data_IF_651773143485
#
_entry.id   IF_651773143485
#
_cell.length_a   1.000
_cell.length_b   1.000
_cell.length_c   1.000
_cell.angle_alpha   90.00
_cell.angle_beta   90.00
_cell.angle_gamma   90.00
#
_symmetry.space_group_name_H-M   'P 1'
#
loop_
_entity.id
_entity.type
_entity.pdbx_description
1 polymer ?
#
# COMPACT_ATOMS: atom_id res chain seq x y z
N UNK A 1 -5.96 -10.19 6.77
CA UNK A 1 -4.63 -9.41 6.60
C UNK A 1 -3.84 -10.10 6.44
N UNK A 2 -3.61 -11.31 6.68
CA UNK A 2 -2.00 -12.36 7.26
C UNK A 2 -2.38 -13.08 5.97
N UNK A 3 -3.64 -13.71 5.48
CA UNK A 3 -3.57 -14.61 4.37
C UNK A 3 -3.08 -13.84 3.10
N UNK A 4 -3.20 -12.63 2.95
CA UNK A 4 -2.27 -11.59 1.89
C UNK A 4 -0.67 -11.75 1.62
N UNK A 5 0.01 -12.73 2.56
CA UNK A 5 1.34 -13.16 2.35
C UNK A 5 1.53 -14.44 2.49
N UNK A 6 0.60 -15.25 1.98
CA UNK A 6 0.51 -16.37 1.34
C UNK A 6 0.95 -16.68 0.03
N UNK A 7 1.69 -17.95 -0.28
CA UNK A 7 2.36 -18.18 -1.34
C UNK A 7 0.87 -18.57 -2.12
N UNK A 8 -0.13 -19.78 -1.25
CA UNK A 8 -1.21 -19.93 -1.77
C UNK A 8 -2.26 -18.99 -3.19
N UNK A 9 -2.43 -19.71 -4.12
CA UNK A 9 -2.90 -18.40 -5.24
C UNK A 9 -4.51 -18.18 -4.95
N UNK A 10 -5.09 -19.00 -3.79
CA UNK A 10 -6.81 -19.10 -3.51
C UNK A 10 -6.41 -18.49 -2.05
N UNK A 11 -5.68 -17.72 -1.73
CA UNK A 11 -5.34 -17.25 -0.68
C UNK A 11 -6.52 -16.50 0.46
N UNK A 12 -7.08 -16.08 -0.71
CA UNK A 12 -8.07 -14.94 -0.12
C UNK A 12 -9.90 -15.37 0.02
N UNK A 13 -9.62 -16.89 -0.76
CA UNK A 13 -11.24 -17.67 -0.58
C UNK A 13 -11.73 -17.61 1.19
N UNK A 14 -10.71 -17.79 2.77
CA UNK A 14 -11.36 -17.44 3.66
C UNK A 14 -11.99 -16.08 4.04
N UNK A 15 -11.81 -15.14 3.33
CA UNK A 15 -12.11 -13.54 3.39
C UNK A 15 -13.87 -13.75 3.84
N UNK A 16 -14.72 -14.20 2.45
CA UNK A 16 -16.04 -14.56 2.51
C UNK A 16 -16.83 -15.29 3.68
N UNK A 17 -15.74 -16.37 4.24
CA UNK A 17 -16.17 -16.93 5.38
C UNK A 17 -16.03 -16.13 6.47
N UNK A 18 -15.04 -15.22 6.61
CA UNK A 18 -14.38 -14.82 7.90
C UNK A 18 -15.34 -13.54 7.72
N UNK A 19 -15.83 -12.96 6.80
CA UNK A 19 -16.74 -11.89 6.69
C UNK A 19 -18.34 -12.01 7.37
N UNK A 20 -18.60 -13.23 7.31
CA UNK A 20 -19.92 -13.71 7.79
C UNK A 20 -19.86 -13.90 8.79
N UNK A 21 -18.90 -14.61 9.71
CA UNK A 21 -18.46 -14.54 11.14
C UNK A 21 -18.87 -13.29 11.49
N UNK A 22 -17.82 -12.25 11.01
CA UNK A 22 -17.39 -10.96 11.71
C UNK A 22 -18.70 -10.28 11.60
N UNK A 23 -19.85 -10.45 10.74
CA UNK A 23 -20.94 -9.79 10.79
C UNK A 23 -22.05 -10.62 11.86
N UNK A 24 -22.25 -11.65 11.87
CA UNK A 24 -22.68 -12.28 12.36
C UNK A 24 -22.82 -11.41 13.58
N UNK A 25 -21.06 -11.92 14.08
CA UNK A 25 -20.88 -11.82 15.91
C UNK A 25 -20.90 -10.03 16.14
N UNK A 26 -20.73 -9.27 14.89
CA UNK A 26 -21.21 -7.74 14.91
C UNK A 26 -22.76 -7.33 15.28
N UNK A 27 -23.70 -8.01 14.55
CA UNK A 27 -25.26 -8.29 14.93
C UNK A 27 -24.87 -8.70 16.48
N UNK A 28 -24.54 -9.85 16.25
CA UNK A 28 -24.75 -10.00 18.30
C UNK A 28 -24.34 -9.06 19.35
N UNK A 29 -23.34 -8.25 19.26
CA UNK A 29 -22.93 -7.08 19.96
C UNK A 29 -23.72 -5.55 20.00
N UNK A 30 -25.31 -5.87 18.65
CA UNK A 30 -25.52 -4.64 18.78
C UNK A 30 -25.38 -4.07 17.41
N UNK A 31 -24.03 -4.35 16.62
CA UNK A 31 -24.24 -2.93 15.55
C UNK A 31 -25.60 -3.18 14.51
N UNK A 32 -26.11 -2.99 13.20
CA UNK A 32 -26.88 -2.94 12.25
C UNK A 32 -26.17 -1.94 10.92
N UNK A 33 -26.75 -2.00 9.99
CA UNK A 33 -26.75 -1.35 9.06
C UNK A 33 -27.41 0.01 9.09
N UNK A 34 -27.09 1.19 8.43
CA UNK A 34 -27.19 2.41 9.15
C UNK A 34 -28.72 2.41 8.02
N UNK A 35 -29.94 3.04 8.66
CA UNK A 35 -30.71 3.62 7.72
C UNK A 35 -30.81 4.75 6.97
N UNK A 36 -30.51 4.12 5.58
CA UNK A 36 -29.87 5.11 4.75
C UNK A 36 -30.75 5.98 4.01
N UNK A 37 -31.14 7.13 3.72
CA UNK A 37 -31.56 7.57 2.72
C UNK A 37 -31.21 7.41 1.49
N UNK A 38 -31.99 7.49 0.37
CA UNK A 38 -31.57 7.09 -0.65
C UNK A 38 -30.40 8.28 -1.05
N UNK A 39 -29.39 7.98 -1.73
CA UNK A 39 -28.36 8.95 -2.03
C UNK A 39 -28.79 10.32 -2.88
N UNK A 40 -28.70 11.50 -2.13
CA UNK A 40 -29.22 12.89 -2.90
C UNK A 40 -28.01 13.04 -2.83
N UNK A 41 -27.60 13.70 -4.44
CA UNK A 41 -27.13 14.63 -4.97
C UNK A 41 -26.99 15.96 -4.10
N UNK A 42 -25.98 16.46 -3.74
CA UNK A 42 -26.04 17.61 -3.02
C UNK A 42 -25.53 18.50 -3.93
N UNK A 43 -26.04 19.87 -4.20
CA UNK A 43 -25.14 20.85 -4.71
C UNK A 43 -24.19 21.70 -3.69
N UNK A 44 -23.92 21.30 -3.02
CA UNK A 44 -22.60 22.04 -1.44
C UNK A 44 -21.62 20.68 -2.00
N UNK A 45 -20.42 21.03 -0.91
CA UNK A 45 -19.80 19.62 -0.80
C UNK A 45 -20.44 18.79 0.36
N UNK A 46 -20.89 17.62 -0.72
CA UNK A 46 -21.00 16.17 0.02
C UNK A 46 -19.73 15.48 1.50
N UNK A 47 -19.94 14.95 2.67
CA UNK A 47 -19.45 14.63 3.33
C UNK A 47 -18.84 13.16 2.74
N UNK A 48 -17.72 13.14 2.87
CA UNK A 48 -16.49 11.38 2.73
C UNK A 48 -16.12 11.77 3.86
N UNK A 49 -16.48 10.78 4.67
CA UNK A 49 -15.98 10.32 5.92
C UNK A 49 -14.36 9.10 5.22
N UNK A 50 -13.56 9.58 5.91
CA UNK A 50 -12.20 8.73 6.04
C UNK A 50 -12.26 7.77 7.18
N UNK A 51 -11.88 6.67 6.74
CA UNK A 51 -11.93 5.61 7.66
C UNK A 51 -10.74 4.99 7.33
N UNK A 52 -9.61 5.44 8.57
CA UNK A 52 -8.17 5.50 8.28
C UNK A 52 -7.74 4.58 9.59
N UNK A 53 -7.94 3.20 9.75
CA UNK A 53 -7.17 2.36 10.77
C UNK A 53 -6.12 2.55 11.29
N UNK A 54 -5.21 3.61 10.15
CA UNK A 54 -3.39 3.47 10.88
C UNK A 54 -3.72 4.56 9.62
N UNK A 55 -3.36 5.88 10.67
CA UNK A 55 -2.86 7.96 9.50
C UNK A 55 -2.00 8.02 10.14
N UNK A 56 -0.75 8.04 10.46
CA UNK A 56 0.22 8.99 11.44
C UNK A 56 1.59 9.61 10.14
N UNK A 57 2.18 10.59 10.03
CA UNK A 57 2.75 11.12 9.57
C UNK A 57 4.12 10.40 8.96
N UNK A 58 4.56 9.33 9.82
CA UNK A 58 5.66 8.27 9.42
C UNK A 58 4.94 6.98 8.96
N UNK A 59 3.73 6.78 8.89
CA UNK A 59 3.39 5.61 8.12
C UNK A 59 3.22 5.95 7.14
N UNK A 60 2.91 4.66 5.91
CA UNK A 60 3.35 4.50 4.77
C UNK A 60 2.31 4.80 3.97
N UNK A 61 0.75 4.93 4.85
CA UNK A 61 -0.63 5.31 4.46
C UNK A 61 -1.00 6.83 3.92
N UNK A 62 -0.22 7.49 5.14
CA UNK A 62 0.36 8.92 4.75
C UNK A 62 0.78 9.24 3.78
N UNK A 63 1.94 8.60 3.40
CA UNK A 63 2.74 8.89 2.22
C UNK A 63 2.09 8.41 1.07
N UNK A 64 1.31 7.29 0.87
CA UNK A 64 -0.02 7.02 -0.03
C UNK A 64 -0.92 7.83 -0.17
N UNK A 65 -1.55 8.43 0.41
CA UNK A 65 -2.76 8.94 0.52
C UNK A 65 -2.59 10.53 0.89
N UNK A 66 -1.52 11.31 0.99
CA UNK A 66 -1.62 12.23 1.31
C UNK A 66 -2.05 13.46 0.29
N UNK A 67 -1.77 13.49 -1.42
CA UNK A 67 -2.01 14.07 -2.50
C UNK A 67 -3.40 13.36 -2.36
N UNK A 68 -3.90 11.86 -2.27
CA UNK A 68 -5.49 12.14 -2.82
C UNK A 68 -6.56 12.80 -1.94
N UNK A 69 -5.97 12.70 -0.47
CA UNK A 69 -7.01 13.74 0.48
C UNK A 69 -6.89 14.87 0.05
N UNK A 70 -5.82 15.32 -0.51
CA UNK A 70 -5.49 17.23 -0.97
C UNK A 70 -6.64 17.33 -2.11
N UNK A 71 -6.55 16.07 -2.80
CA UNK A 71 -7.12 16.72 -4.10
C UNK A 71 -8.72 16.40 -4.03
N UNK A 72 -9.16 15.57 -2.86
CA UNK A 72 -10.62 15.17 -2.42
C UNK A 72 -11.04 16.30 -1.69
N UNK A 73 -10.36 17.02 -0.94
CA UNK A 73 -10.85 17.73 0.03
C UNK A 73 -11.58 18.93 -1.06
N UNK A 74 -10.66 19.31 -2.40
CA UNK A 74 -11.23 20.79 -3.34
C UNK A 74 -12.81 20.55 -3.69
N UNK A 75 -13.30 19.08 -3.24
CA UNK A 75 -14.41 18.80 -3.59
C UNK A 75 -15.70 18.53 -2.47
N UNK A 76 -14.77 17.80 -1.37
CA UNK A 76 -15.61 17.26 -0.60
C UNK A 76 -14.96 17.57 0.86
N UNK A 77 -16.37 17.66 1.86
CA UNK A 77 -16.17 17.58 3.25
C UNK A 77 -15.22 16.45 3.45
N UNK A 78 -14.35 16.79 3.83
CA UNK A 78 -13.33 15.33 4.77
C UNK A 78 -13.80 15.74 5.89
N UNK A 79 -13.79 13.99 6.10
CA UNK A 79 -13.89 14.30 7.89
C UNK A 79 -13.10 13.03 8.17
N UNK A 80 -11.86 12.34 9.00
CA UNK A 80 -11.17 11.74 9.54
C UNK A 80 -11.86 11.34 10.24
N UNK A 81 -11.81 9.75 10.53
CA UNK A 81 -12.27 9.19 11.97
C UNK A 81 -11.01 8.19 12.06
N UNK A 82 -10.83 8.12 12.74
CA UNK A 82 -9.24 7.71 13.73
C UNK A 82 -8.99 7.10 14.64
N UNK A 83 -8.89 6.21 15.12
CA UNK A 83 -7.94 6.01 16.86
C UNK A 83 -7.14 7.63 17.23
N UNK A 84 -7.44 8.05 18.72
CA UNK A 84 -6.71 8.84 18.74
C UNK A 84 -5.52 9.31 19.08
N UNK A 85 -4.89 7.81 18.76
CA UNK A 85 -3.33 7.78 18.80
C UNK A 85 -2.51 8.21 16.85
N UNK A 86 -3.47 7.72 16.32
CA UNK A 86 -3.18 7.75 14.47
C UNK A 86 -3.33 8.43 14.03
N UNK A 87 -3.57 9.87 14.72
CA UNK A 87 -3.56 11.40 14.35
C UNK A 87 -2.81 12.05 14.84
N UNK A 88 -1.45 12.62 14.21
CA UNK A 88 -0.68 13.55 14.61
C UNK A 88 -0.79 14.87 13.73
N UNK A 89 -0.30 16.27 14.10
CA UNK A 89 -0.38 17.08 13.15
C UNK A 89 -0.62 17.65 11.81
N UNK A 90 0.53 17.04 11.08
CA UNK A 90 0.67 16.69 9.51
C UNK A 90 -0.85 15.99 9.29
N UNK A 91 -1.04 14.72 9.60
CA UNK A 91 -2.28 14.56 9.53
C UNK A 91 -3.77 15.01 9.18
N UNK A 92 -4.12 15.34 10.37
CA UNK A 92 -5.04 16.68 10.96
C UNK A 92 -5.30 17.88 10.11
N UNK A 93 -4.26 18.16 9.47
CA UNK A 93 -4.48 19.08 8.07
C UNK A 93 -4.45 19.04 7.38
N UNK A 94 -4.73 17.70 6.96
CA UNK A 94 -5.64 17.44 5.41
C UNK A 94 -6.96 16.81 5.64
N UNK A 95 -7.81 17.51 6.65
CA UNK A 95 -9.16 17.05 7.13
C UNK A 95 -9.83 18.42 7.10
N UNK A 96 -11.22 18.48 7.08
CA UNK A 96 -11.73 20.04 7.70
C UNK A 96 -12.48 19.21 9.37
N UNK A 97 -12.50 17.87 9.36
CA UNK A 97 -12.94 17.27 10.88
C UNK A 97 -12.46 16.41 11.42
N UNK A 98 -11.62 16.00 12.45
CA UNK A 98 -11.36 14.80 13.02
C UNK A 98 -12.58 14.75 14.12
N UNK A 99 -12.69 12.78 14.14
CA UNK A 99 -13.55 12.15 14.76
C UNK A 99 -12.37 11.19 15.60
N UNK A 100 -12.35 10.95 16.58
CA UNK A 100 -11.39 10.33 17.06
C UNK A 100 -12.34 9.27 17.86
N UNK A 101 -12.28 8.03 18.31
CA UNK A 101 -12.55 7.50 19.05
C UNK A 101 -11.11 6.74 19.92
N UNK A 102 -11.50 5.81 21.01
CA UNK A 102 -10.88 5.10 22.01
C UNK A 102 -11.41 3.60 21.66
N UNK A 103 -10.09 2.39 21.20
CA UNK A 103 -10.42 1.34 21.81
C UNK A 103 -10.38 1.12 22.78
N UNK A 104 -11.16 -0.05 23.19
CA UNK A 104 -11.37 -0.35 24.68
C UNK A 104 -11.32 -1.91 24.69
N UNK A 105 -10.93 -2.48 25.67
CA UNK A 105 -10.76 -3.83 25.62
C UNK A 105 -11.87 -5.17 25.42
N UNK A 106 -13.19 -4.49 25.36
CA UNK A 106 -14.32 -4.87 25.21
C UNK A 106 -14.80 -4.54 23.89
N UNK A 107 -16.03 -5.30 23.38
CA UNK A 107 -16.29 -4.90 21.84
C UNK A 107 -17.47 -4.20 21.74
N UNK A 108 -17.98 -3.54 23.11
CA UNK A 108 -18.68 -2.29 22.95
C UNK A 108 -18.34 -0.68 21.96
N UNK A 109 -16.93 -0.89 22.12
CA UNK A 109 -16.71 0.54 21.50
C UNK A 109 -16.93 0.55 20.26
N UNK A 110 -16.84 -0.32 19.31
CA UNK A 110 -17.58 -0.80 18.02
C UNK A 110 -18.95 0.05 17.41
N UNK A 111 -19.76 -0.30 18.87
CA UNK A 111 -21.16 0.09 18.54
C UNK A 111 -21.32 1.85 18.40
N UNK A 112 -20.17 2.48 19.74
CA UNK A 112 -20.00 3.49 19.79
C UNK A 112 -19.69 4.46 18.57
N UNK A 113 -18.29 3.55 17.47
CA UNK A 113 -17.63 3.47 16.22
C UNK A 113 -19.02 4.03 15.66
N UNK A 114 -19.93 2.84 15.00
CA UNK A 114 -20.68 3.10 14.28
C UNK A 114 -22.07 3.92 14.78
N UNK A 115 -22.72 4.40 15.49
CA UNK A 115 -23.10 5.61 16.36
C UNK A 115 -22.39 6.56 15.75
N UNK A 116 -21.51 7.20 16.18
CA UNK A 116 -20.69 7.94 15.33
C UNK A 116 -20.39 8.38 13.90
N UNK A 117 -20.15 7.21 13.31
CA UNK A 117 -20.71 6.99 11.39
C UNK A 117 -22.03 7.64 11.49
N UNK A 118 -22.84 7.32 12.05
CA UNK A 118 -24.65 7.41 11.65
C UNK A 118 -24.80 9.07 11.94
N UNK A 119 -24.66 9.35 13.10
CA UNK A 119 -24.81 10.45 13.53
C UNK A 119 -23.91 11.74 12.48
N UNK A 120 -22.67 11.49 11.93
CA UNK A 120 -21.93 12.09 11.04
C UNK A 120 -22.75 12.09 9.49
N UNK A 121 -23.35 10.99 9.26
CA UNK A 121 -24.24 10.89 8.18
C UNK A 121 -23.77 10.87 7.19
N UNK A 122 -22.33 10.56 6.57
CA UNK A 122 -21.90 10.52 5.17
C UNK A 122 -22.31 10.48 4.45
N UNK A 123 -22.20 11.04 3.40
CA UNK A 123 -22.80 10.61 1.37
C UNK A 123 -22.04 9.08 0.99
N UNK A 124 -20.89 9.39 1.45
CA UNK A 124 -19.37 8.48 1.14
C UNK A 124 -18.41 8.17 2.22
N UNK A 125 -17.85 6.87 2.38
CA UNK A 125 -16.59 6.26 3.23
C UNK A 125 -16.27 6.11 2.18
N UNK A 126 -15.16 5.87 2.49
CA UNK A 126 -13.19 5.97 1.84
C UNK A 126 -12.52 5.27 2.71
N UNK A 127 -12.88 4.02 2.85
CA UNK A 127 -11.67 3.05 3.70
C UNK A 127 -10.73 2.73 3.19
N UNK A 128 -9.68 3.50 3.73
CA UNK A 128 -8.11 3.76 3.38
C UNK A 128 -7.35 2.44 3.03
N UNK A 129 -7.70 1.18 4.21
CA UNK A 129 -7.59 0.41 4.17
C UNK A 129 -9.22 -0.49 5.59
N UNK A 130 -8.72 -2.01 4.82
CA UNK A 130 -9.40 -3.12 5.63
C UNK A 130 -8.68 -3.93 6.08
N UNK A 131 -8.34 -4.07 7.44
CA UNK A 131 -7.71 -5.34 7.93
C UNK A 131 -6.43 -5.14 8.50
N UNK A 132 -5.87 -3.74 8.58
CA UNK A 132 -4.87 -3.28 9.47
C UNK A 132 -5.23 -3.17 10.96
N UNK A 133 -6.16 -3.27 11.34
CA UNK A 133 -6.78 -3.56 12.76
C UNK A 133 -8.02 -4.11 12.77
N UNK A 134 -8.34 -4.32 14.02
CA UNK A 134 -9.69 -5.21 14.37
C UNK A 134 -11.20 -4.76 13.76
N UNK A 135 -11.23 -3.46 14.05
CA UNK A 135 -12.34 -2.52 14.08
C UNK A 135 -12.63 -2.32 12.33
N UNK A 136 -11.75 -2.32 11.62
CA UNK A 136 -11.80 -2.25 10.45
C UNK A 136 -12.87 -3.55 9.13
N UNK A 137 -12.18 -4.22 9.76
CA UNK A 137 -12.92 -5.52 8.73
C UNK A 137 -14.74 -5.84 9.64
N UNK A 138 -14.52 -5.09 10.91
CA UNK A 138 -16.13 -5.62 11.30
C UNK A 138 -16.96 -4.52 10.85
N UNK A 139 -16.09 -3.12 11.32
CA UNK A 139 -17.52 -2.32 10.45
C UNK A 139 -17.51 -2.30 9.11
N UNK A 140 -16.57 -2.41 8.63
CA UNK A 140 -16.70 -2.74 6.83
C UNK A 140 -17.94 -3.68 6.68
N UNK A 141 -18.02 -4.97 7.24
CA UNK A 141 -19.20 -5.75 6.73
C UNK A 141 -20.37 -4.95 7.58
N UNK A 142 -20.95 -4.03 7.71
CA UNK A 142 -22.06 -2.94 7.75
C UNK A 142 -22.12 -1.97 6.90
N UNK A 143 -23.62 -1.51 6.38
CA UNK A 143 -23.40 -0.89 5.37
C UNK A 143 -23.82 0.66 6.33
N UNK A 144 -22.69 1.68 6.35
CA UNK A 144 -22.62 2.86 7.26
C UNK A 144 -22.65 4.51 6.44
N UNK A 145 -22.94 3.78 5.17
CA UNK A 145 -23.06 4.88 4.18
C UNK A 145 -23.55 4.55 2.41
N UNK A 146 -24.25 5.24 2.03
CA UNK A 146 -24.88 4.88 0.37
C UNK A 146 -23.67 4.43 -0.60
N UNK A 147 -22.42 5.27 -0.06
CA UNK A 147 -21.51 4.81 -0.70
C UNK A 147 -20.10 4.23 -0.31
N UNK A 148 -19.68 2.97 -0.26
CA UNK A 148 -18.74 2.91 0.07
C UNK A 148 -17.57 2.25 -0.48
N UNK A 149 -16.24 2.81 -0.38
CA UNK A 149 -15.25 2.82 -1.07
C UNK A 149 -13.86 2.13 -0.21
N UNK A 150 -13.14 1.02 -0.95
CA UNK A 150 -11.62 0.91 -0.62
C UNK A 150 -10.42 1.56 -1.39
N UNK A 151 -9.51 1.53 -0.56
CA UNK A 151 -7.97 2.07 -1.26
C UNK A 151 -7.35 0.77 -1.07
N UNK A 152 -5.95 1.02 -1.84
CA UNK A 152 -4.50 0.18 -1.82
C UNK A 152 -3.90 0.37 -0.26
N UNK A 153 -4.74 0.88 0.58
CA UNK A 153 -4.09 1.02 2.02
C UNK A 153 -3.54 -0.56 2.54
N UNK A 154 -4.51 -1.55 2.47
CA UNK A 154 -4.48 -2.73 2.29
C UNK A 154 -4.05 -3.64 1.09
N UNK A 155 -3.71 -3.91 0.36
CA UNK A 155 -3.12 -4.18 -0.64
C UNK A 155 -4.03 -5.57 -1.63
N UNK A 156 -4.92 -5.77 -0.94
CA UNK A 156 -5.97 -7.19 -1.16
C UNK A 156 -7.39 -6.51 -1.25
N UNK A 157 -8.43 -7.15 -2.04
CA UNK A 157 -9.88 -7.49 -2.02
C UNK A 157 -10.44 -7.61 -0.71
N UNK A 158 -11.15 -6.79 -0.30
CA UNK A 158 -12.18 -7.16 1.22
C UNK A 158 -13.09 -8.07 1.69
N UNK A 159 -13.70 -8.41 0.04
CA UNK A 159 -14.84 -9.66 0.43
C UNK A 159 -15.86 -9.14 0.55
N UNK A 160 -16.50 -8.05 1.29
CA UNK A 160 -17.28 -7.13 2.22
C UNK A 160 -18.33 -7.43 0.96
N UNK A 161 -19.70 -7.51 1.14
CA UNK A 161 -20.52 -7.27 0.34
C UNK A 161 -20.75 -5.97 0.71
N UNK A 162 -20.63 -5.04 1.68
CA UNK A 162 -21.25 -3.59 1.81
C UNK A 162 -19.95 -2.92 1.20
N UNK A 163 -18.90 -3.06 0.38
CA UNK A 163 -18.15 -2.29 0.42
C UNK A 163 -18.32 -2.19 -1.48
N UNK A 164 -18.67 -1.54 -2.16
CA UNK A 164 -19.20 -0.94 -3.61
C UNK A 164 -17.75 -1.21 -4.47
N UNK A 165 -16.89 -0.50 -4.23
CA UNK A 165 -15.54 -0.38 -5.08
C UNK A 165 -14.19 -0.28 -4.74
N UNK A 166 -13.28 -1.14 -5.47
CA UNK A 166 -12.00 -0.74 -4.92
C UNK A 166 -11.50 0.45 -5.57
N UNK A 167 -10.38 0.85 -5.05
CA UNK A 167 -9.94 2.43 -5.51
C UNK A 167 -8.60 2.51 -5.66
N UNK A 168 -7.95 2.68 -6.80
CA UNK A 168 -6.55 2.04 -7.18
C UNK A 168 -6.14 2.45 -8.17
N UNK A 169 -4.83 2.45 -8.72
CA UNK A 169 -4.07 2.63 -9.98
C UNK A 169 -4.24 1.43 -10.98
N UNK A 170 -4.34 1.46 -12.49
CA UNK A 170 -4.25 0.38 -13.04
C UNK A 170 -3.39 -0.39 -13.10
N UNK A 171 -1.88 -0.02 -13.12
CA UNK A 171 -0.67 -0.60 -13.02
C UNK A 171 -0.24 -2.05 -11.72
N UNK A 172 -1.24 -1.83 -10.53
CA UNK A 172 -1.33 -2.28 -9.53
C UNK A 172 -2.35 -3.56 -10.07
N UNK A 173 -3.11 -3.95 -10.73
CA UNK A 173 -4.52 -4.71 -11.02
C UNK A 173 -3.87 -5.39 -11.52
N UNK A 174 -3.73 -6.76 -11.55
CA UNK A 174 -3.22 -7.20 -12.26
C UNK A 174 -4.45 -8.60 -13.14
N UNK A 175 -5.35 -9.31 -12.22
CA UNK A 175 -5.96 -10.49 -12.75
C UNK A 175 -7.18 -9.59 -12.03
N UNK A 176 -8.45 -8.75 -12.93
CA UNK A 176 -9.79 -8.14 -12.11
C UNK A 176 -10.44 -9.25 -10.98
N UNK A 177 -10.30 -10.03 -11.60
CA UNK A 177 -11.50 -11.41 -11.16
C UNK A 177 -10.75 -12.10 -9.71
N UNK A 178 -9.57 -11.69 -8.94
CA UNK A 178 -9.52 -11.67 -7.64
C UNK A 178 -10.16 -10.76 -6.88
N UNK A 179 -10.93 -9.62 -7.24
CA UNK A 179 -10.94 -8.38 -5.95
C UNK A 179 -12.68 -9.08 -6.13
N UNK A 180 -13.20 -8.49 -5.11
CA UNK A 180 -14.84 -8.94 -5.53
C UNK A 180 -15.39 -7.80 -5.86
N UNK A 181 -15.03 -6.28 -5.00
CA UNK A 181 -15.30 -4.92 -5.46
C UNK A 181 -15.23 -4.64 -6.81
N UNK A 182 -16.64 -3.68 -7.25
CA UNK A 182 -15.88 -2.65 -8.54
C UNK A 182 -14.94 -2.63 -8.35
N UNK A 183 -14.20 -1.96 -9.86
CA UNK A 183 -13.17 -1.76 -9.96
C UNK A 183 -13.08 -0.02 -10.22
N UNK A 184 -12.38 1.23 -9.69
CA UNK A 184 -12.12 2.19 -10.36
C UNK A 184 -11.00 2.56 -10.18
N UNK A 185 -10.41 2.36 -11.53
CA UNK A 185 -8.91 2.34 -11.76
C UNK A 185 -8.69 4.12 -11.98
N UNK A 186 -7.39 4.22 -11.66
CA UNK A 186 -6.78 5.39 -12.03
C UNK A 186 -5.46 5.18 -13.28
N UNK A 187 -4.91 6.56 -13.63
CA UNK A 187 -4.13 6.43 -14.24
C UNK A 187 -3.40 6.14 -13.45
N UNK A 188 -1.67 5.80 -13.79
CA UNK A 188 -0.76 4.94 -13.15
C UNK A 188 0.23 6.47 -12.52
N UNK A 189 0.14 7.89 -13.04
CA UNK A 189 0.60 8.82 -12.88
C UNK A 189 0.15 9.40 -11.85
N UNK A 190 -0.95 9.30 -11.60
CA UNK A 190 -1.97 9.54 -10.94
C UNK A 190 -1.68 9.63 -9.06
N UNK A 191 -0.54 8.91 -8.98
CA UNK A 191 -0.13 8.22 -7.60
C UNK A 191 1.45 9.04 -7.01
N UNK A 192 0.98 10.17 -6.63
CA UNK A 192 1.70 11.13 -6.18
C UNK A 192 2.14 10.47 -4.79
N UNK A 193 3.19 9.87 -4.41
CA UNK A 193 3.21 10.03 -2.73
C UNK A 193 3.64 11.59 -2.29
N UNK A 194 2.93 11.12 -0.94
CA UNK A 194 3.48 12.43 0.05
C UNK A 194 5.02 12.12 0.77
N UNK A 195 5.65 13.53 0.54
CA UNK A 195 6.87 13.39 1.58
C UNK A 195 6.77 12.83 2.41
N UNK A 196 7.30 12.33 3.60
CA UNK A 196 7.74 12.45 5.15
C UNK A 196 8.05 13.73 5.14
N UNK A 197 7.43 14.54 6.50
CA UNK A 197 7.55 15.39 7.04
C UNK A 197 9.08 15.28 8.03
N UNK A 198 9.75 14.04 8.01
CA UNK A 198 10.45 13.63 8.44
C UNK A 198 11.63 13.01 7.98
N UNK A 199 11.82 13.46 6.28
CA UNK A 199 12.52 13.01 5.36
C UNK A 199 13.49 14.10 4.78
N UNK A 200 14.90 13.80 4.97
CA UNK A 200 16.20 14.17 4.85
C UNK A 200 16.85 13.77 3.45
N UNK A 201 16.87 14.62 2.71
CA UNK A 201 18.02 13.84 1.27
C UNK A 201 18.81 13.51 1.56
N UNK A 202 19.19 12.32 1.14
CA UNK A 202 20.98 11.90 1.29
C UNK A 202 21.36 11.74 -0.46
N UNK A 203 23.12 12.27 -0.28
CA UNK A 203 23.59 11.53 -1.45
C UNK A 203 23.76 10.04 -1.84
N UNK A 204 23.45 9.74 -2.64
CA UNK A 204 23.52 8.20 -3.07
C UNK A 204 24.84 8.02 -3.10
N UNK A 205 25.06 6.43 -1.97
CA UNK A 205 26.21 5.67 -2.31
C UNK A 205 26.42 5.08 -3.66
N UNK A 206 27.19 5.20 -4.32
CA UNK A 206 27.37 4.08 -5.34
C UNK A 206 28.84 3.24 -5.59
N UNK A 207 28.55 2.13 -4.89
CA UNK A 207 29.98 1.68 -4.96
C UNK A 207 30.65 0.86 -6.41
N UNK A 208 31.77 1.42 -6.54
CA UNK A 208 31.93 1.09 -8.09
C UNK A 208 32.03 -0.55 -8.04
N UNK A 209 33.12 -0.93 -6.87
CA UNK A 209 33.18 -2.35 -6.86
C UNK A 209 32.72 -2.55 -5.67
N UNK A 210 31.93 -3.75 -5.49
CA UNK A 210 31.12 -4.16 -3.98
C UNK A 210 31.36 -5.40 -3.56
N UNK A 211 32.82 -5.58 -2.88
CA UNK A 211 33.31 -6.68 -2.17
C UNK A 211 32.78 -6.18 -0.53
N UNK A 212 32.33 -7.39 -0.21
CA UNK A 212 31.27 -8.22 -0.11
C UNK A 212 30.21 -7.51 -1.18
N UNK A 213 29.25 -7.71 -1.48
CA UNK A 213 28.17 -7.18 -2.56
C UNK A 213 26.82 -6.63 -1.32
N UNK A 214 26.30 -5.66 -1.35
CA UNK A 214 25.00 -5.60 -0.03
C UNK A 214 23.98 -5.75 -0.46
N UNK A 215 23.39 -6.93 -0.08
CA UNK A 215 21.65 -6.90 -0.72
C UNK A 215 20.77 -6.62 0.40
N UNK A 216 19.96 -5.50 0.19
CA UNK A 216 19.04 -4.83 0.74
C UNK A 216 18.18 -5.58 0.45
N UNK A 217 16.80 -5.91 2.03
CA UNK A 217 15.86 -6.44 2.49
C UNK A 217 14.94 -5.38 3.11
N UNK A 218 14.14 -4.10 2.64
CA UNK A 218 13.75 -2.95 2.63
C UNK A 218 12.21 -3.57 3.18
N UNK A 219 12.12 -4.58 3.58
CA UNK A 219 10.40 -5.12 3.82
C UNK A 219 10.35 -6.02 5.24
N UNK A 220 9.16 -5.09 5.61
CA UNK A 220 8.52 -5.97 6.78
C UNK A 220 8.25 -7.89 7.29
N UNK A 221 8.47 -8.34 8.10
CA UNK A 221 9.11 -9.63 8.87
C UNK A 221 7.75 -10.17 7.83
N UNK A 222 6.75 -9.89 7.94
CA UNK A 222 5.51 -10.84 7.22
C UNK A 222 5.95 -11.16 5.66
N UNK A 223 6.26 -10.27 4.92
CA UNK A 223 6.80 -10.34 3.69
C UNK A 223 8.07 -11.37 3.00
N UNK A 224 9.25 -11.68 4.33
CA UNK A 224 10.22 -12.35 4.38
C UNK A 224 9.97 -13.82 5.04
N UNK A 225 9.28 -14.57 4.04
CA UNK A 225 8.29 -15.84 4.27
C UNK A 225 9.91 -16.74 3.97
N UNK A 226 9.41 -18.52 4.66
CA UNK A 226 10.21 -19.43 4.36
C UNK A 226 11.09 -19.38 2.77
N UNK A 227 9.63 -19.43 2.08
CA UNK A 227 10.03 -19.53 0.29
C UNK A 227 10.98 -19.02 -0.43
N UNK A 228 10.84 -17.54 -0.20
CA UNK A 228 11.86 -16.09 -0.52
C UNK A 228 13.18 -16.33 0.18
N UNK A 229 12.84 -16.78 1.23
CA UNK A 229 14.88 -16.77 2.02
C UNK A 229 15.17 -18.38 1.63
N UNK A 230 14.38 -19.20 1.12
CA UNK A 230 15.09 -20.21 0.01
C UNK A 230 15.37 -19.95 -1.13
N UNK A 231 14.88 -18.96 -1.70
CA UNK A 231 15.49 -18.48 -3.19
C UNK A 231 16.85 -17.77 -2.81
N UNK A 232 17.21 -16.17 -1.96
CA UNK A 232 17.80 -15.87 -1.23
C UNK A 232 18.88 -16.64 -0.94
N UNK A 233 18.64 -18.29 -0.80
CA UNK A 233 20.01 -19.01 -0.25
C UNK A 233 20.30 -19.61 -1.66
N UNK A 234 19.69 -19.78 -2.54
CA UNK A 234 19.90 -20.46 -3.66
C UNK A 234 20.24 -19.06 -4.53
N UNK A 235 20.72 -17.81 -4.51
CA UNK A 235 21.25 -16.60 -5.27
C UNK A 235 22.67 -16.46 -4.69
N UNK A 236 22.28 -16.85 -3.40
CA UNK A 236 24.07 -16.41 -2.44
C UNK A 236 24.76 -17.83 -2.76
N UNK A 237 24.12 -19.32 -3.18
CA UNK A 237 25.20 -19.92 -3.42
C UNK A 237 25.58 -20.33 -5.05
N UNK A 238 24.90 -19.83 -5.73
CA UNK A 238 25.88 -19.24 -7.05
C UNK A 238 26.20 -18.24 -7.52
N UNK A 239 26.24 -16.96 -6.63
CA UNK A 239 26.79 -15.85 -6.97
C UNK A 239 28.42 -15.79 -6.90
N UNK A 240 28.81 -15.30 -7.93
CA UNK A 240 30.42 -15.06 -7.93
C UNK A 240 31.07 -14.34 -7.15
N UNK A 241 30.55 -14.18 -6.15
CA UNK A 241 31.27 -13.27 -5.05
C UNK A 241 30.87 -13.39 -3.46
N UNK A 242 31.32 -12.85 -2.65
CA UNK A 242 30.50 -12.64 -1.31
C UNK A 242 29.22 -11.49 -1.37
N UNK A 243 28.30 -12.39 -0.67
CA UNK A 243 27.00 -11.34 -0.18
C UNK A 243 26.43 -11.03 1.01
N UNK A 244 26.16 -9.59 1.56
CA UNK A 244 26.03 -9.47 2.60
C UNK A 244 24.63 -8.81 3.04
N UNK A 245 23.85 -9.46 3.21
CA UNK A 245 22.10 -8.95 3.49
C UNK A 245 21.86 -8.60 4.70
N UNK A 246 21.51 -7.26 3.91
CA UNK A 246 21.34 -6.35 5.02
C UNK A 246 19.60 -6.21 4.90
N UNK A 247 19.19 -6.69 6.35
CA UNK A 247 17.62 -6.84 6.43
C UNK A 247 17.07 -6.18 7.15
N UNK A 248 15.87 -5.38 6.77
CA UNK A 248 15.21 -4.26 7.41
C UNK A 248 13.70 -4.48 8.45
N UNK A 249 13.43 -5.31 8.99
CA UNK A 249 12.30 -5.99 8.87
C UNK A 249 11.06 -5.36 10.16
N UNK A 250 11.38 -4.19 10.38
CA UNK A 250 10.55 -3.32 10.92
C UNK A 250 10.32 -3.75 12.08
N UNK A 251 11.30 -4.39 13.23
CA UNK A 251 10.57 -5.42 14.28
C UNK A 251 11.86 -4.70 15.29
N UNK A 252 11.73 -5.03 16.81
CA UNK A 252 12.56 -5.04 18.00
C UNK A 252 11.88 -6.00 19.11
N UNK A 253 12.93 -5.33 20.26
CA UNK A 253 12.45 -6.82 21.25
C UNK A 253 13.30 -8.04 21.28
N UNK A 254 12.39 -8.85 21.13
CA UNK A 254 12.25 -10.54 21.55
C UNK A 254 11.94 -10.75 19.59
N UNK A 255 11.00 -10.10 19.19
CA UNK A 255 11.03 -10.31 17.51
C UNK A 255 12.57 -10.24 16.94
N UNK A 256 13.16 -9.01 17.36
CA UNK A 256 14.67 -8.63 16.70
C UNK A 256 15.40 -9.84 16.95
N UNK A 257 15.44 -10.54 18.15
CA UNK A 257 16.44 -11.57 18.39
C UNK A 257 15.90 -12.98 17.44
N UNK A 258 14.79 -13.34 17.44
CA UNK A 258 13.87 -14.50 16.65
C UNK A 258 13.93 -14.20 15.00
N UNK A 259 14.04 -13.11 14.72
CA UNK A 259 14.86 -12.76 13.61
C UNK A 259 15.81 -13.08 13.02
N UNK A 260 17.03 -12.17 14.31
CA UNK A 260 18.46 -12.41 13.68
C UNK A 260 18.97 -14.00 13.59
N UNK A 261 17.85 -14.95 14.81
CA UNK A 261 18.53 -16.29 14.93
C UNK A 261 17.86 -16.67 13.49
N UNK A 262 16.93 -16.61 12.81
CA UNK A 262 16.32 -17.18 11.91
C UNK A 262 17.05 -16.94 10.73
N UNK A 263 17.81 -15.71 10.16
CA UNK A 263 18.37 -14.88 8.99
C UNK A 263 19.99 -15.50 9.38
N UNK A 264 20.50 -15.64 10.68
CA UNK A 264 21.62 -16.14 10.70
C UNK A 264 22.12 -18.12 10.56
N UNK A 265 20.92 -18.63 10.83
CA UNK A 265 20.74 -19.75 10.47
C UNK A 265 20.84 -20.21 8.84
N UNK A 266 19.96 -19.57 8.04
CA UNK A 266 19.70 -19.18 6.73
C UNK A 266 20.48 -19.26 5.76
N UNK A 267 21.08 -17.63 6.22
CA UNK A 267 21.75 -16.75 5.45
C UNK A 267 22.87 -16.27 6.32
N UNK A 268 24.11 -16.68 7.00
CA UNK A 268 24.90 -16.45 7.89
C UNK A 268 25.72 -15.25 7.36
N UNK A 269 26.06 -14.61 8.42
CA UNK A 269 26.28 -13.29 8.34
C UNK A 269 25.67 -11.57 8.00
N UNK A 270 23.93 -12.15 7.92
CA UNK A 270 23.53 -11.02 7.49
C UNK A 270 23.18 -10.22 8.95
N UNK A 271 23.00 -9.10 8.34
CA UNK A 271 22.95 -7.77 9.13
C UNK A 271 21.34 -8.14 9.51
N UNK A 272 20.74 -7.79 10.72
CA UNK A 272 19.50 -7.46 10.73
C UNK A 272 19.06 -6.30 11.56
N UNK A 273 18.41 -5.50 11.29
CA UNK A 273 18.49 -3.86 11.88
C UNK A 273 17.35 -4.00 12.50
N UNK A 274 17.52 -3.24 13.85
CA UNK A 274 16.02 -3.00 14.88
C UNK A 274 15.37 -2.01 13.79
N UNK A 275 14.11 -1.83 14.19
CA UNK A 275 13.46 -0.47 13.99
C UNK A 275 14.13 0.80 14.22
N UNK A 276 14.11 1.98 13.66
CA UNK A 276 15.00 2.95 13.53
C UNK A 276 14.22 4.34 13.14
N UNK A 277 14.81 4.92 13.29
CA UNK A 277 14.02 6.66 13.05
C UNK A 277 14.08 6.24 11.28
N UNK A 278 13.36 6.97 11.11
CA UNK A 278 13.06 6.96 9.39
C UNK A 278 14.38 7.34 8.80
N UNK A 279 15.18 8.65 8.92
CA UNK A 279 16.49 8.93 8.07
C UNK A 279 17.64 8.00 8.60
N UNK A 280 17.73 7.21 9.87
CA UNK A 280 18.56 6.43 10.26
C UNK A 280 18.59 5.45 9.38
N UNK A 281 17.68 4.66 9.07
CA UNK A 281 16.96 3.62 8.23
C UNK A 281 17.52 3.81 6.51
N UNK A 282 17.35 5.00 6.49
CA UNK A 282 17.94 5.49 4.92
C UNK A 282 19.06 5.66 4.70
N UNK A 283 19.92 5.53 5.67
CA UNK A 283 21.46 5.95 6.03
C UNK A 283 21.59 4.49 5.77
N UNK A 284 21.53 3.65 6.55
CA UNK A 284 21.67 2.22 6.20
C UNK A 284 21.48 1.16 4.89
N UNK A 285 20.23 1.96 4.55
CA UNK A 285 20.07 1.52 3.21
C UNK A 285 20.84 2.24 2.11
N UNK A 286 21.68 3.32 2.54
CA UNK A 286 22.07 3.78 1.57
C UNK A 286 23.73 3.25 1.29
N UNK A 287 23.83 2.39 1.86
CA UNK A 287 24.95 1.62 1.80
C UNK A 287 25.04 0.19 1.21
N UNK A 288 23.79 -0.10 0.67
CA UNK A 288 23.17 -1.31 0.08
C UNK A 288 23.75 -1.20 -1.39
N UNK A 289 23.63 -2.19 -2.35
CA UNK A 289 24.11 -1.98 -3.62
C UNK A 289 22.98 -2.74 -4.15
N UNK A 290 22.14 -3.31 -4.12
CA UNK A 290 20.86 -3.88 -4.96
C UNK A 290 19.78 -4.67 -4.15
N UNK A 291 18.49 -4.18 -4.32
CA UNK A 291 17.67 -4.52 -3.56
C UNK A 291 17.35 -5.60 -4.03
N UNK A 292 16.58 -6.87 -3.68
CA UNK A 292 15.58 -8.07 -3.97
C UNK A 292 14.56 -8.20 -2.83
N UNK A 293 13.24 -7.86 -4.08
CA UNK A 293 12.31 -7.44 -3.40
C UNK A 293 11.93 -8.78 -3.13
N UNK A 294 10.98 -9.01 -1.96
CA UNK A 294 10.26 -9.90 -1.46
C UNK A 294 9.57 -10.44 -2.37
N UNK A 295 8.22 -11.87 -2.40
CA UNK A 295 7.21 -11.99 -3.25
C UNK A 295 6.91 -12.99 -2.25
N UNK A 296 5.23 -12.79 -2.51
CA UNK A 296 4.65 -12.56 -3.43
C UNK A 296 3.77 -11.37 -3.02
N UNK A 297 4.45 -10.82 -1.83
CA UNK A 297 4.26 -9.31 -1.27
C UNK A 297 5.51 -8.22 -1.58
N UNK A 298 5.48 -7.56 -2.35
CA UNK A 298 5.81 -6.53 -2.98
C UNK A 298 6.35 -5.24 -1.72
N UNK A 299 7.51 -4.79 -1.93
CA UNK A 299 7.92 -3.45 -0.75
C UNK A 299 6.64 -2.14 -0.96
N UNK A 300 6.74 -2.11 -2.03
CA UNK A 300 6.45 -0.22 -2.69
C UNK A 300 6.88 0.77 -1.80
N UNK A 301 6.79 1.56 -0.57
CA UNK A 301 7.09 2.48 0.30
C UNK A 301 8.39 1.73 -0.02
N UNK A 302 9.34 0.64 0.48
CA UNK A 302 10.32 0.54 0.43
C UNK A 302 11.64 0.19 -1.31
N UNK A 303 10.76 0.17 -2.05
CA UNK A 303 11.17 0.55 -3.08
C UNK A 303 11.46 2.18 -3.56
N UNK A 304 10.11 2.64 -3.51
CA UNK A 304 10.89 4.11 -3.26
C UNK A 304 12.00 4.71 -2.19
N UNK A 305 11.85 4.50 -1.15
CA UNK A 305 13.27 4.45 -0.70
C UNK A 305 14.43 3.93 -1.42
N UNK A 306 14.46 2.86 -1.99
CA UNK A 306 15.53 2.39 -2.78
C UNK A 306 16.15 3.31 -4.11
N UNK A 307 15.02 3.67 -4.74
CA UNK A 307 15.14 4.49 -5.90
C UNK A 307 15.63 5.56 -5.56
N UNK A 308 15.63 6.36 -4.31
CA UNK A 308 15.84 7.80 -3.84
C UNK A 308 17.57 7.51 -3.49
N UNK A 309 17.94 5.91 -3.23
CA UNK A 309 19.16 5.97 -2.86
C UNK A 309 19.79 5.76 -4.06
N UNK A 310 19.50 5.54 -5.26
CA UNK A 310 20.00 5.10 -6.60
C UNK A 310 20.13 3.48 -6.64
N UNK A 311 19.27 2.62 -5.83
CA UNK A 311 19.67 1.25 -5.69
C UNK A 311 18.83 0.43 -6.66
N UNK A 312 19.39 0.31 -7.47
CA UNK A 312 18.34 -1.02 -8.34
C UNK A 312 17.82 -2.26 -7.72
N UNK A 313 16.96 -2.74 -7.90
CA UNK A 313 16.01 -3.57 -7.61
C UNK A 313 15.64 -4.80 -8.57
N UNK A 314 15.53 -6.05 -8.04
CA UNK A 314 14.87 -6.88 -9.00
C UNK A 314 13.35 -7.33 -8.28
N UNK A 315 11.95 -7.36 -8.92
CA UNK A 315 11.32 -7.98 -8.33
C UNK A 315 10.57 -9.24 -8.94
N UNK A 316 9.55 -10.05 -8.72
CA UNK A 316 8.72 -10.90 -9.17
C UNK A 316 7.25 -10.74 -9.46
N UNK A 317 6.77 -10.43 -10.02
CA UNK A 317 5.88 -10.03 -10.47
C UNK A 317 4.36 -11.42 -10.81
N UNK A 318 3.24 -10.91 -9.78
CA UNK A 318 2.08 -12.12 -9.84
C UNK A 318 1.09 -11.42 -10.48
N UNK A 319 -0.16 -12.37 -10.39
CA UNK A 319 -1.63 -11.88 -10.79
C UNK A 319 -2.15 -10.93 -9.80
N UNK A 320 -1.43 -10.90 -8.43
CA UNK A 320 -2.69 -9.96 -7.43
C UNK A 320 -1.96 -8.82 -7.12
N UNK A 321 -3.22 -7.88 -6.94
CA UNK A 321 -2.49 -6.62 -6.37
C UNK A 321 -0.80 -6.75 -5.49
N UNK A 322 -0.32 -7.65 -4.25
CA UNK A 322 0.63 -7.38 -3.53
C UNK A 322 1.51 -7.41 -4.37
N UNK A 323 1.67 -8.15 -5.26
CA UNK A 323 2.72 -8.90 -6.34
C UNK A 323 3.30 -8.27 -7.55
N UNK A 324 2.34 -6.79 -7.35
CA UNK A 324 2.67 -5.87 -8.82
C UNK A 324 2.76 -4.30 -8.37
N UNK A 325 2.98 -4.37 -7.03
CA UNK A 325 3.51 -3.19 -6.34
C UNK A 325 4.68 -2.56 -6.81
N UNK A 326 5.72 -3.34 -7.20
CA UNK A 326 7.19 -3.15 -7.35
C UNK A 326 7.55 -3.32 -8.68
N UNK A 327 6.76 -3.80 -9.62
CA UNK A 327 6.51 -3.98 -11.37
C UNK A 327 6.31 -2.59 -11.71
N UNK A 328 5.14 -2.12 -11.10
CA UNK A 328 4.84 -0.88 -11.28
C UNK A 328 5.33 0.17 -11.26
N UNK A 329 6.14 0.48 -10.04
CA UNK A 329 6.44 1.66 -9.90
C UNK A 329 8.23 1.38 -10.63
N UNK A 330 8.87 0.33 -11.42
CA UNK A 330 9.98 0.08 -12.15
C UNK A 330 9.46 0.56 -13.40
N UNK A 331 8.21 0.15 -14.21
CA UNK A 331 7.11 1.10 -15.35
C UNK A 331 7.26 2.09 -15.19
N UNK A 332 6.56 2.28 -14.01
CA UNK A 332 6.47 3.66 -14.51
C UNK A 332 7.99 5.06 -14.65
N UNK A 333 8.82 4.29 -13.85
CA UNK A 333 10.32 5.07 -13.73
C UNK A 333 11.08 5.09 -15.38
N UNK A 334 10.70 3.84 -16.01
CA UNK A 334 11.08 3.37 -17.59
C UNK A 334 12.21 2.59 -17.46
N UNK A 335 12.17 1.80 -16.05
CA UNK A 335 13.71 1.11 -16.00
C UNK A 335 13.50 -0.50 -16.55
N UNK A 336 14.65 -0.89 -16.67
CA UNK A 336 14.71 -2.29 -18.01
C UNK A 336 13.32 -3.01 -17.55
N UNK A 337 12.78 -3.87 -18.27
CA UNK A 337 11.73 -4.56 -18.35
C UNK A 337 12.01 -5.97 -17.64
N UNK A 338 13.78 -6.26 -17.71
CA UNK A 338 13.97 -7.80 -17.03
C UNK A 338 14.24 -7.98 -15.66
N UNK A 339 14.28 -6.47 -15.42
CA UNK A 339 14.00 -6.50 -13.29
C UNK A 339 13.16 -6.78 -13.16
N UNK A 340 11.82 -6.90 -13.70
CA UNK A 340 10.84 -7.71 -13.50
C UNK A 340 10.48 -9.24 -14.12
N UNK A 341 10.88 -9.85 -13.06
CA UNK A 341 10.62 -11.49 -13.36
C UNK A 341 9.43 -12.00 -13.35
N UNK A 342 8.93 -12.62 -14.02
CA UNK A 342 8.01 -13.51 -14.03
C UNK A 342 7.50 -14.97 -13.78
N UNK A 343 8.73 -15.82 -12.98
CA UNK A 343 9.09 -16.92 -12.20
C UNK A 343 10.53 -16.68 -11.76
N UNK A 344 10.36 -17.82 -10.79
CA UNK A 344 11.45 -17.77 -9.75
C UNK A 344 13.05 -17.96 -10.20
N UNK A 345 13.13 -18.14 -11.50
CA UNK A 345 14.06 -18.72 -12.18
C UNK A 345 15.00 -17.53 -12.91
N UNK A 346 13.96 -16.80 -13.75
CA UNK A 346 14.08 -15.56 -14.12
C UNK A 346 14.33 -14.44 -13.20
N UNK A 347 13.38 -14.26 -11.57
CA UNK A 347 13.96 -13.69 -10.52
C UNK A 347 15.60 -13.98 -9.89
N UNK A 348 16.26 -15.06 -9.85
CA UNK A 348 17.58 -15.67 -9.65
C UNK A 348 18.57 -15.26 -10.71
N UNK A 349 18.13 -15.43 -12.03
CA UNK A 349 19.15 -15.19 -13.35
C UNK A 349 19.04 -13.86 -13.12
N UNK A 350 18.04 -12.97 -12.84
CA UNK A 350 17.95 -11.24 -12.98
C UNK A 350 18.50 -10.40 -12.14
N UNK A 351 18.69 -11.24 -10.55
CA UNK A 351 19.54 -11.01 -9.17
C UNK A 351 20.88 -11.16 -9.58
N UNK A 352 21.59 -12.75 -10.39
CA UNK A 352 22.81 -12.66 -10.20
C UNK A 352 23.52 -12.19 -11.14
N UNK A 353 22.68 -11.44 -12.50
CA UNK A 353 22.80 -10.47 -13.28
C UNK A 353 23.75 -9.25 -12.58
N UNK A 354 22.95 -8.66 -11.68
CA UNK A 354 23.06 -7.67 -11.02
C UNK A 354 24.28 -8.28 -10.16
N UNK A 355 24.23 -8.83 -9.54
CA UNK A 355 25.67 -9.37 -8.34
C UNK A 355 26.94 -9.99 -8.94
N UNK A 356 27.31 -10.41 -9.97
CA UNK A 356 28.18 -10.70 -10.73
C UNK A 356 28.70 -9.85 -11.24
N UNK A 357 27.81 -8.42 -11.75
CA UNK A 357 28.51 -7.47 -12.95
C UNK A 357 27.93 -6.44 -11.87
N UNK A 358 29.52 -5.57 -11.59
CA UNK A 358 29.35 -4.27 -10.94
C UNK A 358 29.23 -3.38 -12.25
N UNK A 359 29.61 -3.65 -13.55
CA UNK A 359 29.97 -1.75 -14.34
C UNK A 359 28.03 -1.94 -15.05
N UNK A 360 27.23 -3.04 -15.03
CA UNK A 360 25.90 -2.85 -15.16
C UNK A 360 25.13 -2.36 -13.89
N UNK A 361 25.34 -2.80 -12.80
CA UNK A 361 24.76 -2.65 -11.57
C UNK A 361 24.73 -0.88 -11.42
N UNK A 362 26.17 -0.36 -11.79
CA UNK A 362 26.73 1.04 -11.71
C UNK A 362 26.17 1.48 -12.20
N UNK A 363 26.22 0.84 -13.39
CA UNK A 363 24.96 1.66 -14.73
C UNK A 363 23.75 2.18 -14.56
N UNK A 364 23.10 1.16 -13.80
CA UNK A 364 21.74 1.08 -13.59
C UNK A 364 21.68 1.90 -12.13
N UNK A 365 22.54 1.85 -11.53
CA UNK A 365 22.52 3.23 -10.23
C UNK A 365 22.80 4.57 -10.81
N UNK A 366 23.38 4.27 -11.30
CA UNK A 366 23.48 5.95 -12.69
C UNK A 366 21.95 6.70 -12.92
N UNK A 367 21.79 5.39 -14.00
CA UNK A 367 20.79 5.72 -14.48
C UNK A 367 19.65 6.30 -13.63
N UNK A 368 18.83 5.32 -12.50
CA UNK A 368 17.96 5.70 -11.54
C UNK A 368 18.67 7.36 -11.05
N UNK A 369 19.72 7.81 -10.65
CA UNK A 369 20.58 8.54 -10.05
C UNK A 369 20.21 9.80 -11.00
N UNK A 370 20.02 9.44 -11.95
CA UNK A 370 19.46 10.43 -13.27
C UNK A 370 18.21 10.92 -13.62
N UNK A 371 17.44 9.50 -12.86
CA UNK A 371 16.32 10.30 -13.11
C UNK A 371 15.74 11.50 -11.88
N UNK A 372 14.53 12.09 -12.31
CA UNK A 372 14.21 13.02 -10.65
C UNK A 372 13.52 12.32 -10.25
N UNK A 373 14.00 11.23 -9.10
CA UNK A 373 12.81 10.32 -8.82
C UNK A 373 11.63 10.78 -8.06
N UNK A 374 12.34 12.25 -7.25
CA UNK A 374 10.94 13.27 -6.70
C UNK A 374 10.10 13.41 -7.47
N UNK A 375 10.51 14.10 -8.93
CA UNK A 375 9.45 14.91 -9.68
C UNK A 375 8.47 14.00 -10.35
N UNK A 376 8.74 12.44 -10.32
CA UNK A 376 8.19 11.17 -10.75
C UNK A 376 7.48 10.73 -9.88
N UNK A 377 7.74 10.44 -8.73
CA UNK A 377 7.08 9.68 -7.85
C UNK A 377 6.51 10.60 -6.29
N UNK A 378 7.30 11.79 -6.14
CA UNK A 378 6.89 12.59 -4.67
C UNK A 378 6.38 13.62 -5.00
N UNK A 379 4.81 14.14 -4.51
CA UNK A 379 4.73 15.55 -4.46
C UNK A 379 5.62 16.08 -3.43
N UNK A 380 5.47 17.70 -3.12
CA UNK A 380 5.81 18.29 -2.22
C UNK A 380 4.92 19.70 -2.09
N UNK A 381 5.10 20.78 -1.94
CA UNK A 381 4.32 22.03 -1.71
C UNK A 381 4.09 22.75 -3.10
N UNK A 382 4.90 22.58 -4.03
CA UNK A 382 5.06 23.00 -4.99
C UNK A 382 4.51 22.15 -6.42
N UNK A 383 4.37 21.51 -6.27
CA UNK A 383 3.79 20.21 -7.07
C UNK A 383 2.62 20.44 -7.51
N UNK A 384 2.18 20.59 -8.54
CA UNK A 384 0.83 21.19 -9.03
C UNK A 384 -0.33 20.24 -8.64
N UNK A 385 -1.51 20.77 -7.82
CA UNK A 385 -2.20 18.76 -7.32
C UNK A 385 -3.51 18.65 -8.71
N UNK A 386 -3.45 17.60 -8.58
CA UNK A 386 -3.72 16.47 -9.95
C UNK A 386 -5.67 16.54 -9.34
N UNK A 387 -5.78 16.16 -10.51
CA UNK A 387 -7.44 16.06 -10.39
C UNK A 387 -7.69 14.75 -10.25
N UNK A 388 -7.20 13.79 -10.97
CA UNK A 388 -7.85 12.11 -11.10
C UNK A 388 -8.44 11.60 -10.19
N UNK A 389 -8.11 11.99 -8.93
CA UNK A 389 -9.05 11.13 -7.81
C UNK A 389 -10.33 11.68 -7.47
N UNK A 390 -10.43 13.18 -7.52
CA UNK A 390 -11.19 13.69 -7.13
C UNK A 390 -12.46 14.01 -8.27
N UNK A 391 -12.11 13.61 -9.52
CA UNK A 391 -12.90 14.11 -10.24
C UNK A 391 -13.29 12.21 -10.55
N UNK A 392 -12.46 11.71 -10.22
CA UNK A 392 -12.65 9.73 -10.17
C UNK A 392 -13.95 9.33 -8.78
N UNK A 393 -13.82 10.17 -8.06
CA UNK A 393 -14.65 10.00 -6.71
C UNK A 393 -16.14 10.77 -6.64
N UNK A 394 -15.79 11.75 -7.49
CA UNK A 394 -16.49 12.82 -7.66
C UNK A 394 -18.06 11.93 -8.65
N UNK A 395 -17.17 11.60 -9.89
CA UNK A 395 -18.14 10.10 -10.58
C UNK A 395 -18.50 9.58 -10.27
N UNK A 396 -17.92 8.42 -9.14
CA UNK A 396 -18.65 7.88 -8.72
C UNK A 396 -19.94 8.22 -7.44
N UNK A 397 -20.03 9.05 -7.38
CA UNK A 397 -20.83 9.90 -6.64
C UNK A 397 -22.09 10.33 -7.52
N UNK A 398 -21.57 10.64 -8.39
CA UNK A 398 -23.27 11.25 -9.10
C UNK A 398 -23.30 10.29 -10.27
N UNK A 399 -22.88 9.07 -10.01
CA UNK A 399 -23.21 7.67 -10.87
C UNK A 399 -23.22 6.55 -10.41
N UNK A 400 -23.28 6.60 -8.71
CA UNK A 400 -23.77 5.43 -8.31
C UNK A 400 -24.74 4.38 -8.82
N UNK A 401 -25.65 4.71 -8.91
CA UNK A 401 -26.67 3.69 -9.32
C UNK A 401 -26.69 3.01 -10.78
N UNK A 402 -26.28 4.11 -11.60
CA UNK A 402 -25.85 3.64 -12.96
C UNK A 402 -24.69 2.53 -13.14
N UNK A 403 -23.42 3.07 -12.23
CA UNK A 403 -22.43 2.00 -11.93
C UNK A 403 -22.85 0.80 -11.66
N UNK A 404 -23.81 0.71 -10.82
CA UNK A 404 -23.93 -0.59 -10.00
C UNK A 404 -25.11 -1.39 -11.02
N UNK A 405 -26.07 -0.74 -11.24
CA UNK A 405 -26.85 -1.41 -12.54
C UNK A 405 -25.97 -1.93 -13.74
N UNK A 406 -25.08 -1.51 -14.29
CA UNK A 406 -24.58 -2.03 -15.07
C UNK A 406 -23.97 -2.84 -15.48
N UNK A 407 -23.98 -3.19 -14.09
CA UNK A 407 -23.06 -5.27 -13.24
C UNK A 407 -21.40 -5.28 -13.92
N UNK A 408 -21.08 -3.77 -14.67
CA UNK A 408 -19.92 -3.96 -15.06
C UNK A 408 -18.45 -4.06 -14.27
N UNK A 409 -17.13 -4.81 -14.13
CA UNK A 409 -16.17 -4.89 -13.30
C UNK A 409 -14.91 -3.97 -13.44
N UNK A 410 -15.09 -3.18 -13.93
CA UNK A 410 -13.70 -2.60 -14.02
C UNK A 410 -14.41 -1.10 -15.00
N UNK A 411 -13.82 -0.07 -14.60
CA UNK A 411 -14.06 1.62 -14.87
C UNK A 411 -12.70 1.85 -14.81
N UNK A 412 -12.35 2.35 -16.44
CA UNK A 412 -11.27 3.44 -15.87
C UNK A 412 -11.43 5.00 -16.37
N UNK A 413 -10.42 5.61 -16.34
CA UNK A 413 -10.73 7.22 -16.97
C UNK A 413 -11.29 7.61 -18.27
N UNK A 414 -11.04 6.68 -19.21
CA UNK A 414 -11.62 6.49 -20.35
C UNK A 414 -13.55 6.72 -20.03
N UNK A 415 -13.67 5.67 -19.50
CA UNK A 415 -15.37 4.96 -19.29
C UNK A 415 -16.01 6.25 -18.78
N UNK A 416 -15.33 7.09 -17.92
CA UNK A 416 -16.03 8.18 -17.56
C UNK A 416 -16.96 9.16 -18.09
N UNK A 417 -16.33 9.15 -19.25
CA UNK A 417 -17.04 10.04 -20.30
C UNK A 417 -18.33 9.44 -20.95
N UNK A 418 -18.40 8.15 -20.70
CA UNK A 418 -19.80 7.56 -21.15
C UNK A 418 -20.62 7.62 -20.32
N UNK A 419 -20.77 7.71 -19.12
CA UNK A 419 -21.67 7.88 -18.19
C UNK A 419 -21.77 9.53 -17.83
N UNK A 420 -22.48 10.49 -18.58
CA UNK A 420 -22.72 11.95 -18.44
C UNK A 420 -23.32 11.72 -17.23
N UNK A 421 -23.03 13.20 -16.37
CA UNK A 421 -23.28 13.50 -14.97
C UNK A 421 -24.70 14.11 -15.42
N UNK A 422 -25.74 13.26 -15.09
CA UNK A 422 -26.84 13.67 -14.81
C UNK A 422 -27.49 14.83 -14.69
#
# INVERSE_FOLDING_TARGET
MLCSYAGARDKHGIKPVLNKVLRDWGVGIGLSDADLPAPRLRPDRPTLLIAAEIMHSNHVQYRYFGQYLRQLRQRFRLVLLTEESQADAPVRSLYDEVQFFKREAEAGYLTKVAAKIKSIAPDMIFWLSVGMRHWGPVLANFRLAPIQIVGLGHCASTFCETIDYFFTEEGFVGDPALLSEQLVLLPDESLIFERSPHYTPLAANIREIANPLRVALPSNLLKLNPHFIGVLRKIRDNARRPLEFHVFPNVGGLELLSTRRLFNRYLPGSIVYPIKRYNDYLADLNACDVNLSPFPFGGLNGVVDSFRQAIPLITLEGPDLPARLDSMMLRRLGLPGWLIAQDEEAYISAALRLIDNDAERVALSRKILALDVESVISGDATTPLRRDVVDAVWWIYQNHEAIKASGRKVFRAADRAVFPSA
#
